data_IF_464615351363
#
_entry.id   IF_464615351363
#
_cell.length_a   1.000
_cell.length_b   1.000
_cell.length_c   1.000
_cell.angle_alpha   90.00
_cell.angle_beta   90.00
_cell.angle_gamma   90.00
#
_symmetry.space_group_name_H-M   'P 1'
#
loop_
_entity.id
_entity.type
_entity.pdbx_description
1 polymer ?
#
# COMPACT_ATOMS: atom_id res chain seq x y z
N UNK A 1 26.66 7.91 26.53
CA UNK A 1 26.06 8.11 25.01
C UNK A 1 24.58 7.07 25.29
N UNK A 2 23.47 8.17 24.86
CA UNK A 2 22.26 7.74 25.35
C UNK A 2 21.68 7.22 23.86
N UNK A 3 21.58 6.20 23.74
CA UNK A 3 21.16 5.62 22.39
C UNK A 3 19.27 5.78 22.85
N UNK A 4 19.12 6.69 22.08
CA UNK A 4 17.56 7.03 21.94
C UNK A 4 17.06 6.24 20.63
N UNK A 5 16.76 5.08 20.94
CA UNK A 5 15.84 4.14 19.97
C UNK A 5 14.31 5.20 19.31
N UNK A 6 14.14 5.99 18.80
CA UNK A 6 13.03 6.09 18.52
C UNK A 6 11.75 5.10 18.26
N UNK A 7 11.18 4.68 18.59
CA UNK A 7 10.71 3.38 18.78
C UNK A 7 10.09 3.65 17.34
N UNK A 8 10.23 2.76 16.53
CA UNK A 8 9.53 2.56 15.00
C UNK A 8 8.90 1.89 14.93
N UNK A 9 7.56 3.18 15.21
CA UNK A 9 6.06 2.78 14.83
C UNK A 9 6.05 2.55 13.50
N UNK A 10 5.85 1.01 13.53
CA UNK A 10 5.79 0.56 12.31
C UNK A 10 4.30 0.65 12.01
N UNK A 11 3.41 1.40 10.88
CA UNK A 11 2.81 2.06 10.73
C UNK A 11 1.74 0.70 9.70
N UNK A 12 1.21 -0.39 10.24
CA UNK A 12 0.63 -1.43 9.60
C UNK A 12 -0.43 -0.67 9.29
N UNK A 13 -0.59 -0.93 8.00
CA UNK A 13 -1.99 -0.70 7.41
C UNK A 13 -3.45 -1.48 6.96
N UNK A 14 -2.91 -2.55 7.77
CA UNK A 14 -3.90 -3.83 8.02
C UNK A 14 -3.61 -4.26 9.77
N UNK A 15 -4.94 -4.44 10.27
CA UNK A 15 -4.40 -4.65 11.35
C UNK A 15 -5.94 -5.64 11.93
N UNK A 16 -5.73 -6.59 11.42
CA UNK A 16 -6.97 -8.02 11.13
C UNK A 16 -6.79 -9.07 12.19
N UNK A 17 -7.06 -9.83 13.37
CA UNK A 17 -6.61 -10.77 14.35
C UNK A 17 -7.83 -11.84 13.93
N UNK A 18 -9.04 -11.78 13.27
CA UNK A 18 -9.94 -12.90 13.33
C UNK A 18 -9.07 -13.56 11.91
N UNK A 19 -8.40 -14.86 12.32
CA UNK A 19 -8.25 -15.25 10.43
C UNK A 19 -9.05 -15.78 9.61
N UNK A 20 -10.33 -16.09 10.01
CA UNK A 20 -11.14 -16.37 8.55
C UNK A 20 -11.82 -15.37 8.36
N UNK A 21 -11.05 -14.16 8.42
CA UNK A 21 -11.71 -12.80 7.70
C UNK A 21 -10.90 -12.77 6.39
N UNK A 22 -11.82 -11.95 5.13
CA UNK A 22 -11.09 -11.98 3.92
C UNK A 22 -11.35 -10.90 3.18
N UNK A 23 -10.05 -10.42 3.29
CA UNK A 23 -9.68 -9.16 1.91
C UNK A 23 -9.32 -9.32 1.01
N UNK A 24 -10.26 -8.49 0.02
CA UNK A 24 -10.02 -8.10 -1.33
C UNK A 24 -9.47 -6.67 -1.63
N UNK A 25 -8.19 -6.28 -1.43
CA UNK A 25 -7.74 -5.62 -1.76
C UNK A 25 -7.39 -5.31 -3.37
N UNK A 26 -8.33 -4.83 -4.18
CA UNK A 26 -8.27 -4.59 -5.69
C UNK A 26 -8.64 -2.95 -6.06
N UNK A 27 -8.26 -3.10 -7.47
CA UNK A 27 -8.15 -1.23 -8.63
C UNK A 27 -7.80 -0.69 -7.25
N UNK A 28 -7.12 -0.59 -6.14
CA UNK A 28 -6.54 0.77 -5.62
C UNK A 28 -5.72 1.72 -6.17
N UNK A 29 -5.81 2.56 -5.83
CA UNK A 29 -4.23 3.55 -5.75
C UNK A 29 -3.62 3.65 -4.27
N UNK A 30 -2.89 3.47 -4.27
CA UNK A 30 -1.92 3.83 -2.54
C UNK A 30 -0.44 5.37 -3.17
N UNK A 31 -0.66 6.27 -2.62
CA UNK A 31 0.31 7.13 -2.97
C UNK A 31 0.96 7.30 -1.53
N UNK A 32 2.46 7.88 -1.24
CA UNK A 32 3.14 9.13 -0.72
C UNK A 32 2.70 8.54 0.81
N UNK A 33 2.78 6.78 1.26
CA UNK A 33 3.02 6.12 2.20
C UNK A 33 4.02 5.33 3.18
N UNK A 34 4.72 5.16 3.87
CA UNK A 34 6.09 4.75 4.33
C UNK A 34 4.95 3.05 4.86
N UNK A 35 4.24 3.11 4.75
CA UNK A 35 3.30 1.98 5.49
C UNK A 35 3.76 0.64 5.04
N UNK A 36 3.65 -0.73 6.12
CA UNK A 36 3.67 -1.74 5.61
C UNK A 36 2.59 -2.67 5.91
N UNK A 37 1.75 -3.52 5.19
CA UNK A 37 0.87 -4.33 4.89
C UNK A 37 0.77 -4.62 7.02
N UNK A 38 1.28 -5.45 7.11
CA UNK A 38 0.97 -5.79 8.64
C UNK A 38 2.31 -6.48 9.38
N UNK A 39 2.85 -6.63 10.42
CA UNK A 39 3.86 -7.34 10.98
C UNK A 39 3.03 -8.19 11.65
N UNK A 40 1.92 -8.31 11.62
CA UNK A 40 1.64 -9.70 12.57
C UNK A 40 0.75 -10.90 11.47
N UNK A 41 1.67 -12.11 11.89
CA UNK A 41 1.60 -13.80 10.65
C UNK A 41 -0.06 -14.24 11.05
N UNK A 42 -0.89 -13.43 12.09
CA UNK A 42 -2.47 -13.84 11.52
C UNK A 42 -3.27 -13.13 10.98
N UNK A 43 -2.98 -12.05 10.35
CA UNK A 43 -3.56 -11.28 9.69
C UNK A 43 -3.47 -11.91 8.27
N UNK A 44 -4.87 -12.30 7.92
CA UNK A 44 -4.94 -13.10 6.48
C UNK A 44 -4.36 -12.65 5.35
N UNK A 45 -3.56 -13.13 4.02
CA UNK A 45 -3.08 -12.15 3.23
C UNK A 45 -4.19 -12.08 2.03
N UNK A 46 -4.12 -10.67 2.11
CA UNK A 46 -5.17 -10.13 1.08
C UNK A 46 -5.12 -10.88 -0.19
N UNK A 47 -6.28 -11.05 -1.14
CA UNK A 47 -6.29 -11.35 -2.43
C UNK A 47 -5.98 -9.43 -2.93
N UNK A 48 -4.46 -9.51 -3.86
CA UNK A 48 -4.32 -8.24 -4.37
C UNK A 48 -4.58 -8.45 -5.95
N UNK A 49 -5.27 -7.74 -6.67
CA UNK A 49 -5.50 -7.21 -7.79
C UNK A 49 -5.59 -6.09 -8.09
N UNK A 50 -4.85 -5.35 -9.31
CA UNK A 50 -4.92 -4.55 -10.18
C UNK A 50 -4.75 -3.06 -9.29
N UNK A 51 -3.27 -2.93 -8.60
CA UNK A 51 -3.34 -1.85 -7.98
C UNK A 51 -1.80 -1.07 -8.24
N UNK A 52 -2.19 0.30 -7.99
CA UNK A 52 -1.59 1.01 -8.19
C UNK A 52 -0.34 1.61 -7.02
N UNK A 53 0.84 1.40 -7.01
CA UNK A 53 1.86 2.42 -5.57
C UNK A 53 2.33 3.17 -6.41
N UNK A 54 2.22 4.55 -5.48
CA UNK A 54 3.10 5.41 -5.93
C UNK A 54 4.27 5.90 -4.67
N UNK A 55 5.07 5.80 -4.71
CA UNK A 55 6.17 6.58 -3.54
C UNK A 55 5.95 5.64 -2.26
N UNK A 56 5.66 4.46 -2.60
CA UNK A 56 5.23 3.55 -1.17
C UNK A 56 6.52 2.71 -1.16
N UNK A 57 7.27 2.66 -0.56
CA UNK A 57 8.51 1.74 -0.48
C UNK A 57 8.80 0.28 -0.17
N UNK A 58 7.11 -0.33 0.95
CA UNK A 58 7.12 -1.56 1.30
C UNK A 58 5.71 -2.20 0.82
N UNK A 59 5.10 -1.73 0.39
CA UNK A 59 3.66 -2.34 -0.04
C UNK A 59 3.66 -3.22 -1.22
N UNK A 60 4.90 -3.25 -2.30
CA UNK A 60 5.14 -4.40 -2.64
C UNK A 60 6.25 -5.25 -2.44
N UNK A 61 7.07 -5.22 -1.43
CA UNK A 61 7.99 -5.75 -0.90
C UNK A 61 7.88 -6.41 0.71
N UNK A 62 8.16 -7.89 0.79
CA UNK A 62 7.63 -8.38 1.76
C UNK A 62 9.17 -8.69 2.96
N UNK A 63 9.07 -8.43 4.09
CA UNK A 63 9.85 -8.50 5.33
C UNK A 63 9.67 -9.51 6.49
N UNK A 64 9.59 -10.40 6.00
CA UNK A 64 9.02 -12.14 6.46
C UNK A 64 10.08 -12.11 7.61
N UNK A 65 11.28 -12.38 7.32
CA UNK A 65 12.16 -13.00 8.57
C UNK A 65 12.64 -11.33 9.32
N UNK A 66 12.68 -10.33 8.97
CA UNK A 66 12.65 -9.11 9.71
C UNK A 66 11.31 -8.85 10.92
N UNK A 67 10.06 -9.43 10.28
CA UNK A 67 8.85 -9.71 11.03
C UNK A 67 8.06 -8.35 10.99
N UNK A 68 8.59 -7.68 9.87
CA UNK A 68 8.31 -5.99 9.90
C UNK A 68 7.22 -5.82 8.92
N UNK A 69 6.84 -6.94 7.37
CA UNK A 69 5.95 -7.05 6.50
C UNK A 69 6.16 -8.19 6.80
N UNK A 70 4.72 -8.92 6.65
CA UNK A 70 4.36 -10.66 6.77
C UNK A 70 4.43 -10.87 5.38
N UNK A 71 3.70 -10.08 4.42
CA UNK A 71 3.17 -9.80 2.91
C UNK A 71 3.21 -9.09 2.30
N UNK A 72 3.58 -9.19 1.08
CA UNK A 72 2.97 -7.88 0.12
C UNK A 72 1.94 -8.54 -0.91
N UNK A 73 1.92 -7.21 -2.23
CA UNK A 73 1.68 -7.15 -3.30
C UNK A 73 2.33 -6.89 -4.31
N UNK A 74 2.79 -8.56 -4.47
CA UNK A 74 3.76 -8.84 -5.82
C UNK A 74 3.83 -8.35 -7.50
N UNK A 75 1.92 -7.93 -7.12
CA UNK A 75 1.61 -7.48 -8.31
C UNK A 75 1.23 -6.41 -8.81
N UNK A 76 1.09 -5.69 -7.66
CA UNK A 76 1.55 -4.32 -7.56
C UNK A 76 1.92 -3.60 -8.80
N UNK A 77 0.90 -2.53 -9.57
CA UNK A 77 1.85 -1.86 -10.60
C UNK A 77 2.75 -0.40 -9.54
N UNK A 78 3.83 -0.48 -9.86
CA UNK A 78 5.07 0.81 -9.35
C UNK A 78 4.67 2.01 -9.87
N UNK A 79 4.25 2.68 -10.29
CA UNK A 79 4.31 4.26 -11.36
C UNK A 79 3.79 5.32 -10.99
N UNK A 80 3.87 6.24 -11.15
CA UNK A 80 3.80 7.96 -11.15
C UNK A 80 2.25 8.01 -11.61
N UNK A 81 0.94 8.45 -10.60
CA UNK A 81 -0.53 8.74 -11.16
C UNK A 81 -0.68 9.88 -12.05
N UNK A 82 0.51 11.27 -11.75
CA UNK A 82 0.76 12.18 -12.49
C UNK A 82 -0.71 13.04 -11.96
N UNK A 83 -0.66 13.07 -10.98
CA UNK A 83 -1.64 13.80 -10.24
C UNK A 83 -2.27 15.63 -10.63
N UNK A 84 -3.26 15.65 -11.49
CA UNK A 84 -2.98 17.12 -11.67
C UNK A 84 -2.96 18.35 -10.82
N UNK A 85 -3.10 17.96 -9.39
CA UNK A 85 -3.11 19.04 -8.62
C UNK A 85 -3.33 18.44 -7.05
N UNK A 86 -2.21 17.49 -6.32
CA UNK A 86 -2.57 16.79 -5.24
C UNK A 86 -2.20 17.98 -4.39
N UNK A 87 -1.18 18.73 -4.27
CA UNK A 87 -1.23 20.01 -2.86
C UNK A 87 -2.46 20.68 -3.23
N UNK A 88 -3.55 20.81 -4.07
CA UNK A 88 -5.15 21.45 -3.81
C UNK A 88 -5.68 20.51 -3.37
N UNK A 89 -5.43 19.33 -3.70
CA UNK A 89 -6.50 17.99 -3.51
C UNK A 89 -7.36 16.90 -4.98
N UNK A 90 -6.73 18.15 -6.06
CA UNK A 90 -6.83 17.67 -7.54
C UNK A 90 -6.15 15.82 -7.87
N UNK A 91 -7.01 15.13 -6.87
CA UNK A 91 -6.47 13.47 -7.56
C UNK A 91 -6.70 12.94 -8.94
N UNK A 92 -7.06 14.12 -10.10
CA UNK A 92 -7.13 13.69 -11.01
C UNK A 92 -6.40 13.18 -11.76
N UNK A 93 -5.76 12.14 -12.13
CA UNK A 93 -4.66 11.31 -12.90
C UNK A 93 -4.29 12.06 -14.08
N UNK A 94 -3.34 11.89 -14.65
CA UNK A 94 -2.82 12.43 -15.51
C UNK A 94 -2.06 11.50 -16.33
N UNK A 95 -1.26 10.25 -15.63
CA UNK A 95 -0.83 9.05 -16.32
C UNK A 95 -1.54 8.32 -17.21
N UNK A 96 -2.06 8.20 -18.50
CA UNK A 96 -3.12 7.51 -19.40
C UNK A 96 -2.72 5.66 -19.12
N UNK A 97 -1.62 5.70 -18.65
CA UNK A 97 -1.43 4.15 -18.76
C UNK A 97 -2.32 3.74 -17.32
N UNK A 98 -2.14 4.39 -16.21
CA UNK A 98 -2.54 4.21 -14.88
C UNK A 98 -4.39 4.25 -15.18
N UNK A 99 -4.86 5.42 -16.28
CA UNK A 99 -6.13 5.17 -16.36
C UNK A 99 -6.85 4.13 -16.93
N UNK A 100 -6.14 3.54 -18.46
CA UNK A 100 -6.44 2.29 -18.74
C UNK A 100 -6.45 1.30 -17.74
N UNK A 101 -6.27 1.55 -16.62
CA UNK A 101 -6.35 0.44 -15.48
C UNK A 101 -7.73 0.16 -14.75
N UNK A 102 -8.18 1.08 -14.98
CA UNK A 102 -9.42 1.25 -14.13
C UNK A 102 -9.76 1.15 -12.48
N UNK A 103 -8.24 2.00 -12.04
CA UNK A 103 -7.89 1.96 -10.85
C UNK A 103 -8.45 3.12 -10.01
N UNK A 104 -8.70 3.16 -8.87
CA UNK A 104 -9.30 3.98 -7.92
C UNK A 104 -10.33 4.54 -8.21
N UNK A 105 -10.78 6.12 -8.10
CA UNK A 105 -12.55 6.69 -8.39
C UNK A 105 -13.05 6.53 -9.82
N UNK A 106 -13.98 5.80 -10.09
CA UNK A 106 -14.73 5.94 -11.61
C UNK A 106 -14.74 7.47 -11.72
N UNK A 107 -14.81 8.35 -11.60
CA UNK A 107 -15.39 9.95 -11.44
C UNK A 107 -14.10 10.95 -11.29
N UNK A 108 -12.58 10.19 -11.34
CA UNK A 108 -11.63 11.08 -11.22
C UNK A 108 -11.07 11.35 -12.67
#
# INVERSE_FOLDING_TARGET
MVHLQLAKWVNDWLYVRYVGNVINWTNNIVSNTGAVWSNQSKTGVPTFQNNVYFNCAKLNVADVEGKSNMFADEAGKVDDPEYKDAAKGDFTIGNESIKKLGVGDPRW
#
